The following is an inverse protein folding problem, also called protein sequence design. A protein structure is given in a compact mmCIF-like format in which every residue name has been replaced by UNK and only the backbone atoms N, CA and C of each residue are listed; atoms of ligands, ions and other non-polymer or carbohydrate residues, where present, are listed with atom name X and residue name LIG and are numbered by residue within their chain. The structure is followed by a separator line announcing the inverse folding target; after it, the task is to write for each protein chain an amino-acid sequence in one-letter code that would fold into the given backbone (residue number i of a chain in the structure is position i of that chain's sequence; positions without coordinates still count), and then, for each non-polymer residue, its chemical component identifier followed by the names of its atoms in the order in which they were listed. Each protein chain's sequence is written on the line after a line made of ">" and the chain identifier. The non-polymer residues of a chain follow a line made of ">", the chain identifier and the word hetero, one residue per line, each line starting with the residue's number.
data_IF_650285724054
#
_entry.id   IF_650285724054
#
_cell.length_a   1.000
_cell.length_b   1.000
_cell.length_c   1.000
_cell.angle_alpha   90.00
_cell.angle_beta   90.00
_cell.angle_gamma   90.00
#
_symmetry.space_group_name_H-M   'P 1'
#
loop_
_entity.id
_entity.type
_entity.pdbx_description
1 polymer ?
#
# COMPACT_ATOMS: atom_id res chain seq x y z
N UNK A 1 4.07 -7.48 -46.31
CA UNK A 1 2.78 -7.70 -45.81
C UNK A 1 2.89 -6.65 -44.53
N UNK A 2 2.29 -5.33 -44.84
CA UNK A 2 2.05 -4.78 -43.87
C UNK A 2 1.98 -5.10 -42.24
N UNK A 3 3.02 -4.35 -41.84
CA UNK A 3 3.48 -4.78 -40.24
C UNK A 3 2.44 -4.90 -39.70
N UNK A 4 2.27 -5.61 -38.76
CA UNK A 4 1.24 -5.58 -37.29
C UNK A 4 1.64 -5.71 -36.39
N UNK A 5 1.12 -4.30 -35.16
CA UNK A 5 2.11 -3.95 -33.97
C UNK A 5 1.08 -3.99 -33.27
N UNK A 6 1.10 -4.86 -31.76
CA UNK A 6 0.62 -4.38 -30.61
C UNK A 6 0.80 -3.44 -29.61
N UNK A 7 -0.37 -2.85 -29.26
CA UNK A 7 -0.10 -1.64 -29.12
C UNK A 7 -1.03 -1.17 -27.68
N UNK A 8 -0.55 -0.53 -26.59
CA UNK A 8 -1.87 0.23 -25.85
C UNK A 8 -1.80 1.34 -26.19
N UNK A 9 -3.60 1.77 -26.40
CA UNK A 9 -3.94 3.17 -26.47
C UNK A 9 -4.45 3.72 -25.16
N UNK A 10 -4.37 4.92 -24.92
CA UNK A 10 -4.65 5.66 -23.50
C UNK A 10 -5.87 6.31 -24.42
N UNK A 11 -7.41 5.63 -24.01
CA UNK A 11 -8.63 6.85 -24.76
C UNK A 11 -9.35 7.20 -23.52
N UNK A 12 -10.26 7.74 -23.67
CA UNK A 12 -11.27 8.11 -22.88
C UNK A 12 -12.64 7.50 -22.79
N UNK A 13 -13.35 6.88 -21.80
CA UNK A 13 -14.40 5.74 -21.64
C UNK A 13 -15.67 7.30 -21.16
N UNK A 14 -16.78 6.92 -21.65
CA UNK A 14 -17.30 8.29 -21.07
C UNK A 14 -17.75 7.84 -19.87
N UNK A 15 -18.13 6.63 -18.83
CA UNK A 15 -17.87 6.40 -17.79
C UNK A 15 -16.90 6.30 -16.78
N UNK A 16 -15.96 5.84 -17.31
CA UNK A 16 -14.97 5.30 -16.71
C UNK A 16 -13.39 6.82 -16.81
N UNK A 17 -13.77 7.57 -17.36
CA UNK A 17 -12.76 8.63 -17.89
C UNK A 17 -11.41 7.83 -18.57
N UNK A 18 -10.25 8.40 -18.30
CA UNK A 18 -8.99 7.78 -18.74
C UNK A 18 -8.67 6.18 -18.74
N UNK A 19 -8.62 5.62 -19.62
CA UNK A 19 -8.19 3.90 -19.44
C UNK A 19 -7.60 3.67 -20.93
N UNK A 20 -6.87 2.35 -19.99
CA UNK A 20 -6.10 1.90 -21.37
C UNK A 20 -6.80 0.53 -22.17
N UNK A 21 -6.30 0.57 -23.13
CA UNK A 21 -7.05 -0.10 -24.28
C UNK A 21 -6.21 -1.19 -25.03
N UNK A 22 -5.60 -2.66 -25.62
CA UNK A 22 -4.85 -3.06 -26.04
C UNK A 22 -5.28 -3.28 -27.24
N UNK A 23 -4.75 -2.92 -28.28
CA UNK A 23 -4.90 -2.97 -29.89
C UNK A 23 -3.81 -3.91 -30.68
N UNK A 24 -4.16 -4.33 -31.74
CA UNK A 24 -3.48 -5.05 -32.75
C UNK A 24 -3.67 -3.65 -34.05
N UNK A 25 -2.96 -2.77 -34.17
CA UNK A 25 -2.47 -2.03 -35.18
C UNK A 25 -2.01 -2.39 -36.58
N UNK A 26 -2.47 -1.67 -37.98
CA UNK A 26 -1.66 -2.17 -39.11
C UNK A 26 -1.13 -1.14 -39.76
N UNK A 27 0.11 -0.88 -40.15
CA UNK A 27 1.02 0.46 -40.62
C UNK A 27 0.65 0.36 -41.70
N UNK A 28 -0.46 1.67 -42.16
CA UNK A 28 -0.78 2.04 -43.60
C UNK A 28 0.50 3.14 -43.96
N UNK A 29 0.55 3.96 -45.11
CA UNK A 29 1.83 4.85 -45.73
C UNK A 29 1.73 5.71 -44.94
N UNK A 30 1.13 6.65 -43.72
CA UNK A 30 1.54 7.65 -43.01
C UNK A 30 0.82 7.35 -41.98
N UNK A 31 -0.45 5.85 -41.22
CA UNK A 31 -1.13 6.35 -40.64
C UNK A 31 -1.49 4.99 -39.85
N UNK A 32 -2.14 4.31 -38.50
CA UNK A 32 -2.26 3.11 -38.49
C UNK A 32 -3.57 3.00 -38.02
N UNK A 33 -4.22 2.07 -38.76
CA UNK A 33 -5.69 1.68 -38.41
C UNK A 33 -5.60 0.42 -37.31
N UNK A 34 -6.75 0.12 -36.21
CA UNK A 34 -6.91 -0.82 -35.59
C UNK A 34 -7.59 -2.05 -36.24
N UNK A 35 -7.17 -3.02 -36.56
CA UNK A 35 -7.25 -4.18 -37.15
C UNK A 35 -8.15 -4.75 -36.01
N UNK A 36 -7.71 -4.89 -34.43
CA UNK A 36 -8.43 -5.80 -33.57
C UNK A 36 -8.20 -5.56 -32.43
N UNK A 37 -9.32 -5.37 -31.24
CA UNK A 37 -9.65 -4.97 -29.52
C UNK A 37 -9.08 -6.21 -29.56
N UNK A 38 -8.06 -6.31 -28.72
CA UNK A 38 -7.18 -7.78 -28.27
C UNK A 38 -7.75 -8.00 -27.01
N UNK A 39 -8.94 -9.15 -26.70
CA UNK A 39 -9.31 -9.90 -26.04
C UNK A 39 -8.21 -11.00 -25.45
N UNK A 40 -8.57 -11.96 -24.48
CA UNK A 40 -7.79 -12.57 -23.77
C UNK A 40 -8.51 -13.79 -24.54
N UNK A 41 -9.38 -14.43 -25.60
CA UNK A 41 -9.99 -15.13 -26.24
C UNK A 41 -8.87 -15.55 -27.07
N UNK A 42 -8.36 -14.25 -27.70
CA UNK A 42 -7.73 -14.06 -29.10
C UNK A 42 -6.46 -14.73 -28.46
N UNK A 43 -5.80 -14.98 -27.67
CA UNK A 43 -4.49 -15.75 -27.68
C UNK A 43 -4.99 -17.40 -28.55
N UNK A 44 -5.89 -17.64 -28.20
CA UNK A 44 -6.08 -19.40 -28.80
C UNK A 44 -6.62 -19.20 -29.96
N UNK A 45 -7.20 -18.16 -30.81
CA UNK A 45 -7.04 -18.37 -32.27
C UNK A 45 -6.11 -18.11 -32.76
N UNK A 46 -6.04 -18.90 -33.90
CA UNK A 46 -5.05 -19.29 -35.20
C UNK A 46 -4.55 -17.40 -35.44
N UNK A 47 -4.03 -16.73 -35.07
CA UNK A 47 -3.56 -15.27 -35.45
C UNK A 47 -2.32 -15.08 -35.63
N UNK A 48 -2.16 -14.41 -37.33
CA UNK A 48 -0.63 -13.89 -37.66
C UNK A 48 -0.12 -13.51 -36.66
N UNK A 49 -0.53 -12.80 -35.72
CA UNK A 49 0.30 -12.78 -34.37
C UNK A 49 0.58 -12.98 -33.31
N UNK A 50 1.84 -13.44 -33.22
CA UNK A 50 2.52 -14.10 -31.76
C UNK A 50 2.60 -13.44 -30.77
N UNK A 51 2.10 -13.21 -29.57
CA UNK A 51 2.00 -12.21 -28.02
C UNK A 51 2.85 -13.05 -27.83
N UNK A 52 3.50 -11.96 -26.93
CA UNK A 52 4.82 -11.65 -25.54
C UNK A 52 4.14 -12.25 -24.64
N UNK A 53 4.78 -12.82 -23.73
CA UNK A 53 4.12 -12.66 -22.41
C UNK A 53 3.79 -11.81 -21.96
N UNK A 54 4.42 -10.50 -21.90
CA UNK A 54 3.95 -9.46 -21.09
C UNK A 54 3.54 -8.81 -21.69
N UNK A 55 2.31 -9.08 -23.27
CA UNK A 55 1.43 -8.63 -23.90
C UNK A 55 0.09 -9.18 -23.57
N UNK A 56 0.15 -10.26 -23.22
CA UNK A 56 -0.78 -11.36 -22.29
C UNK A 56 -0.89 -10.99 -21.07
N UNK A 57 0.00 -10.51 -20.29
CA UNK A 57 -0.25 -9.93 -19.06
C UNK A 57 -0.69 -8.49 -19.46
N UNK A 58 -0.68 -7.57 -19.92
CA UNK A 58 -1.10 -6.43 -19.91
C UNK A 58 -2.78 -6.57 -20.38
N UNK A 59 -3.34 -7.19 -21.49
CA UNK A 59 -4.58 -7.63 -22.06
C UNK A 59 -5.29 -8.44 -20.80
N UNK A 60 -4.72 -9.22 -19.96
CA UNK A 60 -5.03 -10.10 -18.74
C UNK A 60 -5.56 -9.11 -18.04
N UNK A 61 -4.52 -8.09 -17.57
CA UNK A 61 -5.11 -6.76 -16.39
C UNK A 61 -6.24 -5.96 -16.63
N UNK A 62 -6.13 -5.60 -17.96
CA UNK A 62 -6.72 -4.21 -18.89
C UNK A 62 -8.31 -4.72 -19.20
N UNK A 63 -8.14 -6.34 -19.07
CA UNK A 63 -9.75 -7.42 -19.28
C UNK A 63 -10.42 -7.12 -17.92
N UNK A 64 -9.63 -7.20 -16.57
CA UNK A 64 -10.54 -6.92 -15.35
C UNK A 64 -11.41 -5.49 -15.08
N UNK A 65 -11.35 -4.44 -16.25
CA UNK A 65 -11.86 -3.68 -16.03
C UNK A 65 -13.40 -3.43 -17.12
N UNK A 66 -12.98 -4.29 -17.97
CA UNK A 66 -13.71 -4.15 -19.16
C UNK A 66 -14.98 -4.08 -18.15
N UNK A 67 -16.12 -3.22 -19.44
CA UNK A 67 -17.85 -2.96 -18.62
C UNK A 67 -18.41 -4.32 -18.43
N UNK A 68 -18.29 -5.63 -19.45
CA UNK A 68 -18.74 -6.92 -18.49
C UNK A 68 -18.05 -7.91 -17.22
N UNK A 69 -16.48 -7.00 -17.11
CA UNK A 69 -16.23 -7.69 -16.07
C UNK A 69 -16.48 -6.76 -14.74
N UNK A 70 -16.82 -5.50 -15.16
CA UNK A 70 -17.21 -4.30 -14.03
C UNK A 70 -18.45 -4.78 -13.16
N UNK A 71 -19.38 -4.88 -14.47
CA UNK A 71 -20.80 -4.91 -14.49
C UNK A 71 -21.21 -6.21 -13.41
N UNK A 72 -20.30 -7.47 -13.93
CA UNK A 72 -20.45 -8.92 -13.03
C UNK A 72 -19.75 -9.05 -11.27
N UNK A 73 -19.22 -8.02 -11.57
CA UNK A 73 -18.30 -7.83 -10.40
C UNK A 73 -18.69 -6.85 -9.09
N UNK A 74 -19.50 -5.89 -9.81
CA UNK A 74 -19.87 -4.66 -8.49
C UNK A 74 -21.31 -4.20 -9.33
N UNK A 75 -22.11 -5.32 -10.01
CA UNK A 75 -23.35 -5.13 -10.05
C UNK A 75 -23.93 -6.41 -10.23
N UNK A 76 -25.34 -6.72 -10.14
CA UNK A 76 -26.70 -7.38 -10.23
C UNK A 76 -27.33 -6.88 -11.73
N UNK A 77 -26.63 -6.32 -12.45
CA UNK A 77 -27.45 -5.68 -13.35
C UNK A 77 -27.81 -6.57 -14.53
N UNK A 78 -29.02 -6.85 -15.42
CA UNK A 78 -28.77 -7.79 -16.37
C UNK A 78 -27.77 -7.16 -17.27
N UNK A 79 -27.54 -6.09 -18.40
CA UNK A 79 -26.65 -6.04 -19.14
C UNK A 79 -25.95 -4.58 -18.67
N UNK A 80 -24.67 -4.07 -19.41
CA UNK A 80 -24.04 -2.81 -19.28
C UNK A 80 -24.51 -1.99 -19.07
N UNK A 81 -25.62 -1.56 -20.46
CA UNK A 81 -26.08 0.03 -20.11
C UNK A 81 -27.14 0.06 -19.19
N UNK A 82 -27.79 -1.01 -18.64
CA UNK A 82 -28.44 -0.79 -17.27
C UNK A 82 -27.17 -1.01 -15.67
N UNK A 83 -26.28 -1.13 -16.19
CA UNK A 83 -25.11 -0.98 -15.05
C UNK A 83 -25.21 0.34 -15.07
N UNK A 84 -24.20 1.22 -16.03
CA UNK A 84 -24.17 2.52 -16.16
C UNK A 84 -25.43 3.39 -15.88
N UNK A 85 -26.70 2.89 -16.20
CA UNK A 85 -27.65 3.60 -15.91
C UNK A 85 -27.98 3.97 -13.95
N UNK A 86 -27.71 2.70 -13.96
CA UNK A 86 -28.13 2.81 -12.16
C UNK A 86 -26.61 3.22 -11.01
N UNK A 87 -25.78 3.18 -12.03
CA UNK A 87 -24.48 3.56 -11.26
C UNK A 87 -24.34 4.60 -10.57
N UNK A 88 -24.36 4.87 -9.40
CA UNK A 88 -24.20 6.07 -7.67
C UNK A 88 -22.36 6.38 -7.96
N UNK A 89 -22.37 7.99 -8.29
CA UNK A 89 -21.35 8.62 -8.41
C UNK A 89 -20.50 8.19 -6.80
N UNK A 90 -20.91 7.77 -5.89
CA UNK A 90 -20.16 7.58 -4.33
C UNK A 90 -20.07 6.27 -4.66
N UNK A 91 -20.93 5.29 -5.24
CA UNK A 91 -20.36 3.80 -4.62
C UNK A 91 -19.16 3.70 -6.12
N UNK A 92 -19.04 4.47 -7.35
CA UNK A 92 -18.44 5.02 -8.12
C UNK A 92 -17.19 4.47 -7.92
N UNK A 93 -16.50 5.70 -7.21
CA UNK A 93 -15.71 6.48 -6.39
C UNK A 93 -14.83 5.73 -5.27
N UNK A 94 -15.73 5.00 -4.14
CA UNK A 94 -15.64 4.30 -3.14
C UNK A 94 -15.05 2.87 -3.54
N UNK A 95 -15.63 2.11 -4.95
CA UNK A 95 -15.63 0.80 -5.16
C UNK A 95 -15.49 0.19 -6.11
N UNK A 96 -15.47 1.34 -7.27
CA UNK A 96 -15.09 0.92 -8.55
C UNK A 96 -14.13 1.47 -8.98
N UNK A 97 -13.89 2.46 -8.97
CA UNK A 97 -12.34 3.17 -9.24
C UNK A 97 -11.31 2.93 -8.68
N UNK A 98 -11.26 2.67 -7.30
CA UNK A 98 -9.89 1.90 -6.75
C UNK A 98 -9.64 0.71 -7.31
N UNK A 99 -10.42 -0.13 -8.13
CA UNK A 99 -10.05 -1.31 -8.94
C UNK A 99 -9.50 -1.19 -10.12
N UNK A 100 -10.39 -0.19 -11.02
CA UNK A 100 -9.83 0.51 -12.27
C UNK A 100 -8.15 0.85 -11.86
N UNK A 101 -8.17 1.87 -11.23
CA UNK A 101 -6.73 2.16 -10.90
C UNK A 101 -5.88 1.18 -10.64
N UNK A 102 -6.19 0.41 -9.84
CA UNK A 102 -5.49 -0.72 -9.43
C UNK A 102 -4.38 -1.42 -10.49
N UNK A 103 -5.96 -1.83 -11.31
CA UNK A 103 -5.27 -2.65 -12.59
C UNK A 103 -4.56 -1.69 -13.85
N UNK A 104 -4.87 -0.79 -13.70
CA UNK A 104 -4.52 0.61 -14.70
C UNK A 104 -2.53 0.89 -13.88
N UNK A 105 -2.04 0.73 -12.49
CA UNK A 105 -0.91 0.69 -12.21
C UNK A 105 -0.46 -0.14 -12.28
N UNK A 106 -1.18 -1.34 -12.28
CA UNK A 106 -0.34 -2.20 -12.61
C UNK A 106 -0.40 -2.75 -14.57
N UNK A 107 -0.79 -2.56 -14.94
CA UNK A 107 -0.39 -2.27 -16.18
C UNK A 107 1.11 -1.67 -16.63
N UNK A 108 0.52 -0.14 -16.18
CA UNK A 108 1.74 0.88 -16.28
C UNK A 108 2.99 0.54 -15.63
N UNK A 109 3.45 -0.64 -14.67
CA UNK A 109 4.67 -0.92 -14.57
C UNK A 109 4.97 -1.75 -15.33
N UNK A 110 4.11 -2.74 -16.65
CA UNK A 110 4.64 -3.58 -17.28
C UNK A 110 5.19 -2.59 -18.43
N UNK A 111 4.18 -1.66 -18.52
CA UNK A 111 4.63 -0.25 -19.66
C UNK A 111 5.95 0.28 -19.29
N UNK A 112 6.16 0.01 -18.01
CA UNK A 112 7.43 1.34 -18.30
C UNK A 112 8.64 0.27 -18.38
N UNK A 113 8.45 -1.06 -18.53
CA UNK A 113 9.32 -1.78 -18.91
C UNK A 113 9.39 -2.52 -19.76
N UNK A 114 8.44 -2.82 -20.86
CA UNK A 114 8.33 -3.62 -21.73
C UNK A 114 8.57 -2.27 -22.88
N UNK A 115 8.68 -2.80 -24.06
CA UNK A 115 8.61 -2.16 -25.70
C UNK A 115 7.50 -1.88 -25.85
N UNK A 116 6.33 -1.82 -25.33
CA UNK A 116 5.02 -2.04 -26.00
C UNK A 116 4.75 -0.73 -25.98
N UNK A 117 4.77 -0.03 -27.32
CA UNK A 117 4.15 1.35 -27.24
C UNK A 117 2.71 1.94 -26.60
N UNK A 118 2.47 2.74 -26.12
CA UNK A 118 1.74 3.71 -25.44
C UNK A 118 0.88 4.91 -26.24
N UNK A 119 -0.03 4.61 -27.21
CA UNK A 119 -0.56 5.84 -27.88
C UNK A 119 -1.78 6.82 -27.63
N UNK A 120 -1.81 7.87 -27.56
CA UNK A 120 -3.13 8.67 -26.75
C UNK A 120 -4.34 8.46 -28.29
N UNK A 121 -4.94 7.72 -28.22
CA UNK A 121 -6.27 7.45 -29.01
C UNK A 121 -7.63 8.96 -28.59
N UNK A 122 -7.56 9.33 -29.17
CA UNK A 122 -9.20 10.43 -29.46
C UNK A 122 -9.55 9.58 -29.93
N UNK A 123 -11.15 9.79 -29.10
CA UNK A 123 -12.41 9.33 -29.46
C UNK A 123 -12.95 9.37 -31.16
N UNK A 124 -12.71 10.73 -31.15
CA UNK A 124 -13.11 11.41 -32.46
C UNK A 124 -12.13 10.91 -33.84
N UNK A 125 -10.62 10.24 -33.39
CA UNK A 125 -10.12 9.81 -34.83
C UNK A 125 -10.37 7.65 -34.72
N UNK A 126 -10.67 7.98 -36.04
CA UNK A 126 -9.86 6.17 -36.92
C UNK A 126 -8.75 6.10 -36.46
N UNK A 127 -8.03 6.86 -36.97
CA UNK A 127 -6.60 6.60 -37.28
C UNK A 127 -5.33 6.63 -36.47
N UNK A 128 -4.41 5.89 -36.01
CA UNK A 128 -3.68 6.53 -35.01
C UNK A 128 -2.25 6.96 -36.06
N UNK A 129 -1.73 7.71 -35.38
CA UNK A 129 -0.33 8.57 -35.68
C UNK A 129 1.26 8.32 -35.36
N UNK A 130 2.07 8.46 -35.15
CA UNK A 130 3.39 8.05 -34.83
C UNK A 130 3.36 9.39 -33.34
N UNK A 131 3.09 10.45 -33.89
CA UNK A 131 3.10 11.34 -33.22
C UNK A 131 2.16 11.46 -31.91
N UNK A 132 0.90 10.30 -32.21
CA UNK A 132 0.35 10.16 -30.86
C UNK A 132 1.19 9.33 -29.66
N UNK A 133 2.35 9.12 -30.17
CA UNK A 133 3.08 8.36 -28.60
C UNK A 133 3.02 9.08 -27.42
N UNK A 134 2.99 8.36 -26.81
CA UNK A 134 3.29 8.93 -25.13
C UNK A 134 4.27 7.74 -24.61
N UNK A 135 4.90 8.42 -24.58
CA UNK A 135 6.85 7.87 -24.01
C UNK A 135 6.68 7.44 -22.99
N UNK A 136 6.37 6.55 -22.40
CA UNK A 136 6.25 5.86 -21.00
C UNK A 136 7.57 5.88 -20.31
N UNK A 137 8.00 6.84 -19.34
CA UNK A 137 8.97 6.50 -18.45
C UNK A 137 9.25 5.86 -17.96
N UNK A 138 10.36 5.39 -17.57
CA UNK A 138 11.02 3.57 -17.30
C UNK A 138 10.95 3.51 -15.59
N UNK A 139 11.03 4.90 -15.01
CA UNK A 139 11.33 4.79 -13.42
C UNK A 139 10.30 5.88 -12.95
N UNK A 140 9.71 4.95 -11.54
CA UNK A 140 8.86 5.97 -10.82
C UNK A 140 9.40 7.60 -10.63
N UNK A 141 8.14 8.79 -10.66
CA UNK A 141 8.51 9.97 -10.35
C UNK A 141 8.20 10.27 -8.78
N UNK A 142 9.14 10.92 -8.36
CA UNK A 142 9.82 11.31 -7.22
C UNK A 142 9.07 12.45 -6.32
N UNK A 143 8.14 12.19 -5.44
CA UNK A 143 7.60 14.01 -4.91
C UNK A 143 8.19 14.29 -3.94
N UNK A 144 9.08 15.87 -3.84
CA UNK A 144 9.69 16.03 -2.79
C UNK A 144 8.56 17.37 -1.95
N UNK A 145 8.38 17.57 -0.83
CA UNK A 145 8.09 18.64 -0.67
C UNK A 145 9.23 19.59 0.34
N UNK A 146 8.84 21.01 0.38
CA UNK A 146 9.41 21.51 0.25
C UNK A 146 8.68 22.69 1.52
N UNK A 147 8.89 22.88 2.83
CA UNK A 147 8.47 23.29 3.98
C UNK A 147 9.05 24.99 4.53
N UNK A 148 8.49 26.17 4.77
CA UNK A 148 8.80 26.61 5.20
C UNK A 148 8.18 27.23 6.32
N UNK A 149 8.16 27.07 7.58
CA UNK A 149 7.56 28.42 8.46
C UNK A 149 8.20 29.34 8.78
N UNK A 150 7.64 30.42 9.31
CA UNK A 150 7.95 32.26 9.63
C UNK A 150 6.94 32.26 11.12
N UNK A 151 6.76 32.96 11.46
CA UNK A 151 6.54 33.97 12.68
C UNK A 151 4.98 33.87 12.31
N UNK A 152 4.77 33.72 11.10
CA UNK A 152 2.91 34.43 10.53
C UNK A 152 2.72 33.31 10.20
N UNK A 153 3.08 32.19 9.49
CA UNK A 153 2.49 30.96 8.52
C UNK A 153 3.08 30.32 8.36
N UNK A 154 3.08 28.81 7.44
CA UNK A 154 4.02 27.99 6.92
C UNK A 154 3.34 27.96 5.70
N UNK A 155 4.44 28.29 4.62
CA UNK A 155 4.58 28.08 3.17
C UNK A 155 4.90 26.45 2.91
N UNK A 156 4.40 25.85 1.97
CA UNK A 156 5.03 24.54 1.51
C UNK A 156 4.38 24.49 -0.36
N UNK A 157 5.16 23.85 -0.61
CA UNK A 157 5.38 23.65 -2.41
C UNK A 157 5.91 22.02 -2.58
N UNK A 158 5.37 21.41 -3.73
CA UNK A 158 5.34 20.16 -4.12
C UNK A 158 6.59 20.48 -4.82
N UNK A 159 8.02 19.82 -5.49
CA UNK A 159 8.15 19.21 -6.13
C UNK A 159 7.73 17.70 -6.99
N UNK A 160 8.57 17.79 -8.06
CA UNK A 160 8.41 16.45 -8.92
C UNK A 160 9.54 16.08 -9.36
N UNK A 161 10.36 14.71 -9.47
CA UNK A 161 11.53 14.49 -9.95
C UNK A 161 11.61 13.30 -10.27
N UNK A 162 12.22 13.32 -11.87
CA UNK A 162 12.67 11.96 -12.41
C UNK A 162 14.23 11.46 -12.55
N UNK A 163 14.97 10.94 -12.69
CA UNK A 163 16.42 10.75 -12.71
C UNK A 163 17.05 12.30 -12.22
N UNK A 164 16.89 12.91 -11.30
CA UNK A 164 17.59 14.02 -11.12
C UNK A 164 16.75 15.37 -11.61
N UNK A 165 16.25 15.09 -12.78
CA UNK A 165 15.06 16.07 -13.58
C UNK A 165 13.96 16.76 -12.89
N UNK A 166 13.69 18.05 -12.64
CA UNK A 166 12.64 18.56 -11.80
C UNK A 166 11.59 18.38 -12.81
N UNK A 167 10.56 17.93 -12.73
CA UNK A 167 9.26 18.09 -13.85
C UNK A 167 8.24 19.21 -13.27
N UNK A 168 8.09 20.05 -14.21
CA UNK A 168 7.35 21.49 -13.72
C UNK A 168 5.69 21.46 -13.76
N UNK A 169 5.05 21.35 -12.71
CA UNK A 169 3.86 21.11 -12.98
C UNK A 169 2.92 22.61 -12.54
N UNK A 170 3.46 23.94 -12.52
CA UNK A 170 2.76 25.16 -12.63
C UNK A 170 2.35 25.49 -14.43
N UNK A 171 1.38 25.80 -14.39
CA UNK A 171 0.75 26.10 -15.63
C UNK A 171 1.14 24.97 -17.05
N UNK A 172 1.06 23.81 -16.23
CA UNK A 172 1.67 22.21 -17.10
C UNK A 172 -0.02 21.96 -17.48
N UNK A 173 -0.04 21.38 -19.36
CA UNK A 173 -1.15 21.10 -19.43
C UNK A 173 -0.99 19.66 -18.99
N UNK A 174 -1.43 18.89 -17.86
CA UNK A 174 -1.17 17.73 -17.06
C UNK A 174 -2.69 17.14 -17.39
N UNK A 175 -2.66 15.55 -17.54
CA UNK A 175 -3.65 14.98 -17.67
C UNK A 175 -3.67 13.87 -16.75
N UNK A 176 -4.61 14.09 -15.40
CA UNK A 176 -4.46 12.62 -14.34
C UNK A 176 -5.25 12.00 -15.29
N UNK A 177 -4.40 10.77 -15.14
CA UNK A 177 -5.05 9.44 -15.96
C UNK A 177 -5.99 8.20 -14.61
N UNK A 178 -4.77 8.35 -13.58
CA UNK A 178 -5.35 7.32 -12.16
C UNK A 178 -5.12 8.19 -11.13
N UNK A 179 -5.79 8.35 -10.17
CA UNK A 179 -5.90 9.41 -8.80
C UNK A 179 -4.81 8.32 -7.66
N UNK A 180 -4.93 7.40 -7.47
CA UNK A 180 -3.81 6.74 -6.25
C UNK A 180 -4.17 5.21 -6.61
N UNK A 181 -2.84 4.78 -7.22
CA UNK A 181 -1.31 5.84 -7.05
C UNK A 181 -1.56 6.41 -8.82
N UNK A 182 -1.14 7.79 -8.08
CA UNK A 182 -1.26 8.67 -9.26
C UNK A 182 -0.41 8.18 -10.71
N UNK A 183 -1.07 8.43 -12.00
CA UNK A 183 -0.31 8.57 -12.73
C UNK A 183 -0.66 9.84 -14.30
N UNK A 184 0.35 10.34 -14.33
CA UNK A 184 -0.43 11.63 -15.41
C UNK A 184 0.43 11.69 -16.65
N UNK A 185 0.17 12.26 -17.50
CA UNK A 185 0.44 12.58 -18.76
C UNK A 185 1.00 14.03 -18.98
N UNK A 186 2.47 14.48 -19.20
CA UNK A 186 2.58 15.45 -19.50
C UNK A 186 3.22 15.84 -20.89
N UNK A 187 3.24 16.34 -21.63
CA UNK A 187 3.81 16.47 -22.89
C UNK A 187 4.45 15.54 -23.56
N UNK A 188 3.21 14.56 -23.97
CA UNK A 188 3.69 13.47 -24.66
C UNK A 188 4.59 12.34 -23.87
N UNK A 189 4.50 12.54 -22.35
CA UNK A 189 5.20 11.28 -21.28
C UNK A 189 4.09 11.26 -20.63
N UNK A 190 4.50 9.94 -19.99
CA UNK A 190 3.74 9.42 -18.97
C UNK A 190 4.67 9.12 -17.50
N UNK A 191 3.71 9.73 -16.88
CA UNK A 191 4.70 9.46 -15.43
C UNK A 191 3.87 8.76 -14.39
N UNK A 192 4.90 7.92 -13.81
CA UNK A 192 4.17 6.93 -12.65
C UNK A 192 4.80 7.44 -11.67
N UNK A 193 3.98 7.25 -10.53
CA UNK A 193 4.34 7.25 -8.94
C UNK A 193 3.83 6.04 -8.39
N UNK A 194 4.75 5.35 -6.82
CA UNK A 194 4.20 4.65 -5.97
C UNK A 194 3.84 4.62 -5.82
N UNK A 195 3.55 5.84 -4.33
CA UNK A 195 2.97 6.35 -3.81
C UNK A 195 2.22 7.36 -3.65
N UNK A 196 2.02 8.42 -4.66
CA UNK A 196 1.42 9.61 -4.67
C UNK A 196 -0.26 9.94 -5.00
N UNK A 197 -0.95 10.80 -4.48
CA UNK A 197 -2.52 10.84 -4.42
C UNK A 197 -2.63 11.89 -5.76
N UNK A 198 -2.95 12.03 -6.83
CA UNK A 198 -3.27 12.90 -7.75
C UNK A 198 -3.70 14.14 -7.04
N UNK A 199 -4.62 14.67 -5.75
CA UNK A 199 -5.34 15.35 -4.96
C UNK A 199 -3.95 16.18 -4.74
N UNK A 200 -2.69 15.95 -4.41
CA UNK A 200 -1.79 16.61 -3.29
C UNK A 200 -1.01 17.22 -4.89
N UNK A 201 -0.94 17.21 -5.88
CA UNK A 201 -0.59 17.81 -7.02
C UNK A 201 -1.54 19.21 -7.39
N UNK A 202 -3.06 18.75 -7.33
CA UNK A 202 -3.88 19.42 -7.91
C UNK A 202 -3.43 21.01 -7.08
N UNK A 203 -3.31 21.70 -6.53
CA UNK A 203 -2.81 22.59 -5.88
C UNK A 203 -1.75 23.72 -7.01
N UNK A 204 -0.95 22.46 -7.10
CA UNK A 204 0.53 22.75 -8.01
C UNK A 204 0.77 23.29 -9.25
N UNK A 205 -0.87 22.67 -9.88
CA UNK A 205 -0.91 23.23 -11.37
C UNK A 205 -0.84 24.85 -11.34
N UNK A 206 -1.49 25.28 -10.59
CA UNK A 206 -1.88 26.67 -10.72
C UNK A 206 -0.78 27.72 -9.68
N UNK A 207 -0.71 27.52 -8.55
CA UNK A 207 0.10 27.87 -7.48
C UNK A 207 1.36 27.34 -7.31
N UNK A 208 2.49 28.27 -7.34
CA UNK A 208 3.87 27.63 -6.89
C UNK A 208 4.24 26.80 -5.45
N UNK A 209 3.49 28.08 -4.18
CA UNK A 209 3.00 27.38 -2.84
C UNK A 209 1.49 27.50 -2.16
N UNK A 210 1.33 27.09 -1.29
CA UNK A 210 0.31 26.68 -0.60
C UNK A 210 0.69 27.50 0.82
N UNK A 211 -0.13 28.37 1.98
CA UNK A 211 0.18 28.98 2.76
C UNK A 211 -0.87 28.54 3.71
N UNK A 212 -0.29 27.93 5.43
CA UNK A 212 -0.56 27.74 6.15
C UNK A 212 -0.75 28.92 7.18
N UNK A 213 -2.06 29.06 7.58
CA UNK A 213 -1.81 30.32 8.50
C UNK A 213 -1.84 29.47 9.96
N UNK A 214 -1.19 30.96 10.33
CA UNK A 214 -0.41 30.27 12.00
C UNK A 214 -2.01 29.90 12.63
N UNK A 215 -2.90 30.33 13.11
CA UNK A 215 -4.04 29.49 13.18
C UNK A 215 -4.52 27.98 13.27
N UNK A 216 -3.97 27.45 12.14
CA UNK A 216 -4.20 26.21 11.58
C UNK A 216 -2.90 24.99 11.80
N UNK A 217 -1.59 25.88 11.95
CA UNK A 217 -0.43 25.08 12.27
C UNK A 217 -0.31 23.42 12.66
N UNK A 218 -0.89 23.45 13.71
CA UNK A 218 -0.70 22.51 14.97
C UNK A 218 -1.63 21.23 14.07
N UNK A 219 -2.97 21.94 13.39
CA UNK A 219 -3.45 20.78 13.28
C UNK A 219 -2.81 20.37 11.81
N UNK A 220 -2.40 20.80 11.00
CA UNK A 220 -1.44 20.00 9.65
C UNK A 220 -0.22 19.71 10.18
N UNK A 221 0.61 20.41 10.90
CA UNK A 221 1.95 19.79 11.45
C UNK A 221 1.22 18.33 12.34
N UNK A 222 0.48 17.94 12.91
CA UNK A 222 0.18 16.87 13.65
C UNK A 222 -0.91 15.61 12.35
N UNK A 223 -1.58 16.39 11.27
CA UNK A 223 -1.89 15.72 10.17
C UNK A 223 -0.77 15.53 9.01
N UNK A 224 -1.38 16.30 8.14
CA UNK A 224 -0.71 16.38 6.58
C UNK A 224 0.89 16.59 6.75
N UNK A 225 1.39 17.15 7.03
CA UNK A 225 2.93 17.97 7.40
C UNK A 225 3.95 16.83 7.78
N UNK A 226 2.66 15.37 9.34
CA UNK A 226 3.24 14.25 9.80
C UNK A 226 3.53 13.13 8.72
N UNK A 227 2.45 13.05 8.21
CA UNK A 227 2.42 12.33 6.69
C UNK A 227 3.54 12.82 5.62
N UNK A 228 3.67 14.03 5.51
CA UNK A 228 4.71 14.25 4.04
C UNK A 228 6.06 14.03 5.06
N UNK A 229 6.42 14.03 5.94
CA UNK A 229 7.15 14.06 6.15
C UNK A 229 7.94 12.38 6.56
N UNK A 230 6.88 11.63 6.60
CA UNK A 230 6.99 10.29 6.96
C UNK A 230 7.20 9.68 5.49
N UNK A 231 6.30 9.77 4.73
CA UNK A 231 5.93 9.08 3.64
C UNK A 231 6.47 9.54 1.96
N UNK A 232 7.40 10.90 2.38
CA UNK A 232 8.31 11.50 1.17
C UNK A 232 9.58 12.29 1.56
N UNK A 233 10.28 12.49 0.66
CA UNK A 233 11.31 13.24 1.07
C UNK A 233 10.87 14.93 1.07
N UNK A 234 11.12 15.52 2.43
CA UNK A 234 11.13 16.42 2.96
C UNK A 234 12.33 17.42 3.40
N UNK A 235 12.02 18.61 2.63
CA UNK A 235 12.77 20.06 2.91
C UNK A 235 12.46 21.19 4.15
N UNK A 236 12.69 20.64 5.28
CA UNK A 236 12.42 21.66 6.00
C UNK A 236 13.40 22.86 6.52
N UNK A 237 12.47 23.99 6.90
CA UNK A 237 13.13 25.39 7.60
C UNK A 237 12.42 26.30 8.50
N UNK A 238 12.51 26.22 9.59
CA UNK A 238 11.73 26.49 10.54
C UNK A 238 10.99 25.83 11.26
N UNK A 239 11.11 24.35 11.29
CA UNK A 239 10.93 23.33 12.00
C UNK A 239 11.93 22.52 12.22
N UNK A 240 12.05 21.11 13.01
CA UNK A 240 13.49 20.32 12.80
C UNK A 240 12.91 19.02 12.44
N UNK A 241 13.13 18.71 11.89
CA UNK A 241 12.87 16.96 10.93
C UNK A 241 14.15 15.94 11.72
N UNK A 242 14.32 15.44 12.74
CA UNK A 242 15.32 14.57 13.29
C UNK A 242 15.05 13.24 12.84
N UNK A 243 16.43 12.44 12.40
CA UNK A 243 16.65 11.00 12.05
C UNK A 243 17.31 10.76 13.18
N UNK A 244 16.28 9.68 14.00
CA UNK A 244 16.95 9.32 15.43
C UNK A 244 16.67 7.69 15.71
N UNK A 245 17.53 7.29 17.02
CA UNK A 245 17.01 5.88 17.01
C UNK A 245 16.18 5.54 17.92
N UNK A 246 14.84 5.47 18.02
CA UNK A 246 13.94 5.14 18.60
C UNK A 246 14.18 4.15 19.66
N UNK A 247 14.06 3.82 20.60
CA UNK A 247 13.76 2.45 21.25
C UNK A 247 13.19 1.49 20.69
N UNK A 248 13.71 0.39 20.20
CA UNK A 248 12.92 -0.83 19.89
C UNK A 248 12.27 -1.68 20.77
N UNK A 249 11.28 -1.89 20.95
CA UNK A 249 10.68 -3.36 21.67
C UNK A 249 9.92 -4.37 20.96
N UNK A 250 10.11 -5.51 21.32
CA UNK A 250 9.24 -6.51 20.77
C UNK A 250 8.27 -6.48 22.02
N UNK A 251 6.61 -7.29 20.97
CA UNK A 251 5.66 -7.42 22.18
C UNK A 251 5.38 -8.54 21.57
N UNK A 252 4.84 -9.82 22.43
CA UNK A 252 4.26 -10.83 21.95
C UNK A 252 2.79 -11.10 23.03
N UNK A 253 1.45 -10.41 22.29
CA UNK A 253 0.60 -10.68 22.45
C UNK A 253 -0.15 -11.16 22.66
N UNK A 254 -1.06 -12.28 24.31
CA UNK A 254 -1.81 -13.18 23.74
C UNK A 254 -3.37 -12.40 23.18
N UNK A 255 -4.08 -12.98 22.11
CA UNK A 255 -5.02 -12.22 21.40
C UNK A 255 -6.01 -13.50 20.83
N UNK A 256 -7.25 -12.64 20.59
CA UNK A 256 -8.24 -13.52 19.63
C UNK A 256 -8.67 -13.51 18.18
N UNK A 257 -8.69 -14.14 17.09
CA UNK A 257 -8.32 -13.67 15.83
C UNK A 257 -10.22 -13.82 15.70
N UNK A 258 -10.48 -13.14 14.31
CA UNK A 258 -11.83 -13.02 13.73
C UNK A 258 -12.61 -14.34 14.17
N UNK A 259 -12.02 -15.77 14.05
CA UNK A 259 -12.59 -16.36 14.80
C UNK A 259 -12.69 -17.15 16.12
N UNK A 260 -12.47 -15.94 16.93
CA UNK A 260 -12.37 -16.78 18.49
C UNK A 260 -11.44 -17.30 19.00
N UNK A 261 -10.45 -17.98 17.97
CA UNK A 261 -9.30 -18.67 18.46
C UNK A 261 -7.79 -17.87 18.65
N UNK A 262 -7.78 -18.40 20.13
CA UNK A 262 -6.46 -17.65 20.89
C UNK A 262 -5.29 -17.97 20.01
N UNK A 263 -4.29 -16.52 19.71
CA UNK A 263 -2.93 -17.03 19.22
C UNK A 263 -2.61 -15.70 19.65
N UNK A 264 -1.14 -15.80 19.55
CA UNK A 264 -0.04 -15.01 19.67
C UNK A 264 -0.12 -14.35 18.47
N UNK A 265 0.35 -12.64 18.49
CA UNK A 265 0.34 -11.47 17.72
C UNK A 265 1.59 -10.91 18.09
N UNK A 266 2.71 -11.27 16.97
CA UNK A 266 4.06 -10.27 17.43
C UNK A 266 3.39 -8.43 16.82
N UNK A 267 4.25 -7.89 17.70
CA UNK A 267 4.25 -6.63 17.29
C UNK A 267 5.64 -5.68 17.77
N UNK A 268 6.12 -5.14 16.66
CA UNK A 268 7.13 -4.18 16.53
C UNK A 268 7.00 -2.29 17.08
N UNK A 269 7.82 -2.06 18.30
CA UNK A 269 7.17 -0.73 18.85
C UNK A 269 8.21 -0.10 18.35
N UNK A 270 8.49 1.51 17.60
CA UNK A 270 9.77 1.78 17.77
C UNK A 270 8.75 3.47 18.51
N UNK A 271 9.26 4.02 19.69
CA UNK A 271 8.78 4.80 20.61
C UNK A 271 7.20 4.34 20.25
N UNK A 272 6.43 4.95 19.89
CA UNK A 272 4.96 4.77 20.44
C UNK A 272 4.28 4.07 19.32
N UNK A 273 5.39 4.15 18.12
CA UNK A 273 4.71 3.95 17.05
C UNK A 273 4.83 2.42 16.95
N UNK A 274 3.47 1.43 16.40
CA UNK A 274 3.33 -0.38 16.80
C UNK A 274 3.13 -0.73 14.96
N UNK A 275 4.31 -1.52 15.00
CA UNK A 275 3.83 -2.59 13.66
C UNK A 275 3.29 -4.14 14.03
N UNK A 276 2.84 -4.32 12.58
CA UNK A 276 2.64 -5.61 12.65
C UNK A 276 4.04 -5.93 11.95
N UNK A 277 4.77 -7.45 11.98
CA UNK A 277 5.90 -8.06 11.47
C UNK A 277 5.38 -7.84 9.45
N UNK A 278 3.98 -8.65 8.87
CA UNK A 278 4.16 -7.80 7.97
C UNK A 278 3.46 -6.65 7.45
N UNK A 279 3.52 -5.18 8.26
CA UNK A 279 3.13 -4.37 7.63
C UNK A 279 4.17 -3.62 6.15
N UNK A 280 3.70 -2.98 5.60
CA UNK A 280 4.46 -1.93 4.73
C UNK A 280 4.77 -0.80 5.07
N UNK A 281 4.32 -0.17 6.14
CA UNK A 281 5.24 0.61 6.85
C UNK A 281 6.63 0.68 7.10
N UNK A 282 7.60 1.20 6.19
CA UNK A 282 9.14 1.19 6.97
C UNK A 282 9.42 2.45 7.74
N UNK A 283 8.96 3.35 8.02
CA UNK A 283 8.47 4.80 9.32
C UNK A 283 8.07 4.58 10.26
N UNK A 284 8.55 5.01 11.54
CA UNK A 284 8.09 5.21 12.07
C UNK A 284 8.28 6.97 12.37
N UNK A 285 7.03 7.73 12.95
CA UNK A 285 7.33 9.13 13.02
C UNK A 285 6.52 9.10 14.00
N UNK A 286 7.56 10.40 14.91
CA UNK A 286 7.01 11.11 16.16
C UNK A 286 6.80 12.59 16.12
N UNK A 287 5.51 13.10 16.29
CA UNK A 287 5.37 14.40 16.11
C UNK A 287 5.20 15.62 17.77
N UNK A 288 6.36 16.25 18.23
CA UNK A 288 6.12 16.85 19.67
C UNK A 288 6.07 18.48 19.29
N UNK A 289 6.17 19.13 20.53
CA UNK A 289 6.25 20.68 20.10
C UNK A 289 7.10 21.21 21.85
N UNK A 290 8.54 21.62 21.25
CA UNK A 290 9.43 21.31 22.29
C UNK A 290 9.86 22.76 22.50
N UNK A 291 9.82 23.64 23.05
CA UNK A 291 10.17 25.39 23.32
C UNK A 291 9.47 26.34 22.14
N UNK A 292 8.41 26.19 21.69
CA UNK A 292 7.74 26.64 20.44
C UNK A 292 8.25 26.13 19.36
N UNK A 293 9.26 25.49 18.98
CA UNK A 293 9.53 24.94 17.88
C UNK A 293 8.49 23.04 18.07
N UNK A 294 8.41 23.02 16.29
CA UNK A 294 7.64 21.65 16.06
C UNK A 294 9.17 20.63 15.71
N UNK A 295 9.18 19.64 16.09
CA UNK A 295 10.11 18.11 16.04
C UNK A 295 9.15 17.09 15.46
N UNK A 296 9.99 16.67 14.53
CA UNK A 296 9.45 15.24 13.70
C UNK A 296 10.78 14.19 14.20
N UNK A 297 10.86 13.51 14.94
CA UNK A 297 11.39 12.13 15.07
C UNK A 297 11.02 11.46 13.98
N UNK A 298 11.76 10.94 12.89
CA UNK A 298 11.83 10.13 11.73
C UNK A 298 12.51 9.13 12.14
N UNK A 299 11.92 7.59 12.27
CA UNK A 299 12.75 6.32 12.86
C UNK A 299 12.29 5.25 11.45
N UNK A 300 13.72 4.75 10.48
CA UNK A 300 13.30 3.86 9.88
C UNK A 300 13.59 2.49 11.02
N UNK A 301 12.46 1.25 10.31
CA UNK A 301 12.26 0.29 10.97
C UNK A 301 13.66 -0.56 10.70
N UNK A 302 14.26 -1.31 11.58
CA UNK A 302 15.07 -1.98 11.76
C UNK A 302 15.00 -3.52 11.30
N UNK A 303 14.99 -3.76 9.94
CA UNK A 303 14.48 -4.98 9.82
C UNK A 303 15.78 -6.18 10.01
N UNK A 304 17.25 -6.05 10.44
CA UNK A 304 17.50 -7.13 11.15
C UNK A 304 17.25 -7.57 12.21
N UNK A 305 17.48 -6.45 13.51
CA UNK A 305 16.62 -6.87 14.56
C UNK A 305 15.69 -7.32 14.57
N UNK A 306 14.38 -6.94 13.61
CA UNK A 306 12.94 -7.73 13.50
C UNK A 306 12.87 -8.96 13.20
N UNK A 307 13.74 -9.20 12.08
CA UNK A 307 14.10 -10.42 11.80
C UNK A 307 15.06 -11.71 12.92
N UNK A 308 15.81 -11.16 13.48
CA UNK A 308 16.67 -11.45 14.89
C UNK A 308 15.69 -12.44 15.92
N UNK A 309 14.90 -11.16 16.02
CA UNK A 309 13.79 -11.40 16.87
C UNK A 309 12.48 -12.55 16.50
N UNK A 310 12.44 -12.53 15.08
CA UNK A 310 11.28 -13.47 14.43
C UNK A 310 12.37 -15.05 14.69
N UNK A 311 13.44 -15.06 14.38
CA UNK A 311 14.22 -16.46 14.43
C UNK A 311 14.45 -16.95 15.83
N UNK A 312 14.74 -15.65 16.97
CA UNK A 312 14.70 -16.65 18.30
C UNK A 312 13.56 -16.73 18.78
N UNK A 313 12.04 -16.13 18.36
CA UNK A 313 10.50 -16.83 18.24
C UNK A 313 10.10 -18.53 17.93
N UNK A 314 10.85 -18.43 16.57
CA UNK A 314 10.90 -19.69 15.88
C UNK A 314 11.21 -20.53 17.32
N UNK A 315 13.03 -20.70 17.54
CA UNK A 315 13.82 -21.23 18.50
C UNK A 315 13.24 -22.16 19.64
N UNK A 316 11.63 -20.79 20.09
CA UNK A 316 11.26 -21.13 21.36
C UNK A 316 9.56 -22.06 20.33
N UNK A 317 9.66 -22.64 19.76
CA UNK A 317 9.01 -23.64 18.93
C UNK A 317 7.63 -23.17 18.58
N UNK A 318 7.36 -21.50 18.21
CA UNK A 318 6.06 -21.05 17.17
C UNK A 318 6.61 -20.81 15.93
N UNK A 319 5.27 -21.30 15.29
CA UNK A 319 5.52 -21.00 13.54
C UNK A 319 4.66 -19.82 13.25
N UNK A 320 5.13 -18.88 12.22
CA UNK A 320 4.02 -17.53 11.63
C UNK A 320 3.48 -18.11 10.46
N UNK A 321 2.30 -18.05 10.98
CA UNK A 321 0.72 -18.63 10.28
C UNK A 321 -0.06 -17.08 9.79
N UNK A 322 0.29 -16.47 8.15
CA UNK A 322 -0.23 -15.32 8.26
C UNK A 322 -0.52 -13.85 8.73
N UNK A 323 0.57 -13.85 9.73
CA UNK A 323 0.53 -12.61 10.70
C UNK A 323 -0.05 -12.96 12.17
N UNK A 324 -0.07 -14.29 12.37
CA UNK A 324 0.03 -14.86 13.58
C UNK A 324 1.14 -15.68 14.04
N UNK A 325 1.43 -15.88 15.17
CA UNK A 325 2.27 -17.06 15.44
C UNK A 325 1.49 -18.18 16.50
N UNK A 326 1.63 -19.12 16.45
CA UNK A 326 0.78 -20.83 16.75
C UNK A 326 1.71 -21.25 17.38
N UNK A 327 1.38 -22.65 18.34
CA UNK A 327 2.36 -23.53 18.57
C UNK A 327 1.81 -24.87 17.83
N UNK A 328 2.51 -25.67 17.36
CA UNK A 328 1.99 -26.95 16.83
C UNK A 328 1.59 -27.61 17.72
N UNK A 329 0.14 -28.10 16.99
CA UNK A 329 -0.92 -29.05 17.66
C UNK A 329 -2.24 -28.33 17.93
N UNK A 330 -1.93 -26.64 18.20
CA UNK A 330 -2.71 -26.20 18.95
C UNK A 330 -4.07 -26.26 18.39
N UNK A 331 -4.18 -26.26 16.95
CA UNK A 331 -5.36 -26.01 15.86
C UNK A 331 -6.10 -27.50 16.01
N UNK A 332 -5.80 -28.74 16.70
CA UNK A 332 -6.23 -29.66 17.12
C UNK A 332 -7.18 -29.58 18.14
N UNK A 333 -6.84 -28.12 19.53
CA UNK A 333 -7.53 -27.95 20.72
C UNK A 333 -9.11 -27.27 20.63
N UNK A 334 -9.64 -27.61 21.19
CA UNK A 334 -10.99 -27.15 21.81
C UNK A 334 -10.65 -25.29 22.14
N UNK A 335 -11.14 -24.28 21.96
CA UNK A 335 -10.49 -22.56 22.33
C UNK A 335 -10.30 -22.87 23.71
N UNK A 336 -10.53 -23.06 24.87
CA UNK A 336 -10.59 -23.31 26.41
C UNK A 336 -9.15 -24.11 26.27
N UNK A 337 -9.23 -25.12 25.82
CA UNK A 337 -7.71 -25.96 26.09
C UNK A 337 -6.30 -25.22 25.05
N UNK A 338 -7.10 -24.77 24.10
CA UNK A 338 -5.55 -23.94 23.72
C UNK A 338 -5.17 -22.88 24.13
N UNK A 339 -6.30 -22.13 25.39
CA UNK A 339 -5.90 -21.18 25.76
C UNK A 339 -5.36 -21.32 27.08
N UNK A 340 -5.15 -22.63 27.49
CA UNK A 340 -4.19 -22.85 28.80
C UNK A 340 -3.17 -23.53 28.09
N UNK A 341 -3.19 -23.86 27.28
CA UNK A 341 -1.64 -24.59 26.43
C UNK A 341 -1.09 -23.70 26.18
N UNK A 342 -1.77 -22.16 25.67
CA UNK A 342 -0.88 -21.11 25.51
C UNK A 342 -0.07 -20.29 26.73
N UNK A 343 -1.03 -20.41 27.79
CA UNK A 343 -0.69 -19.86 29.10
C UNK A 343 0.37 -19.95 29.50
N UNK A 344 0.08 -21.66 29.72
CA UNK A 344 1.57 -22.84 30.29
C UNK A 344 3.02 -21.93 29.52
N UNK A 345 2.35 -22.52 28.48
CA UNK A 345 3.68 -22.09 27.31
C UNK A 345 4.43 -20.36 27.96
N UNK A 346 3.76 -19.37 27.96
CA UNK A 346 3.76 -18.27 28.17
C UNK A 346 4.92 -18.38 29.67
N UNK A 347 4.47 -18.79 30.60
CA UNK A 347 4.51 -18.87 32.41
C UNK A 347 5.89 -19.84 32.00
N UNK A 348 6.18 -20.88 30.95
CA UNK A 348 7.51 -21.35 30.89
C UNK A 348 8.21 -20.92 30.31
N UNK A 349 7.80 -19.70 29.16
CA UNK A 349 9.36 -19.38 28.40
C UNK A 349 9.42 -17.70 28.89
N UNK A 350 8.68 -17.29 29.52
CA UNK A 350 8.97 -15.47 30.04
C UNK A 350 9.85 -15.20 30.31
N UNK A 351 10.78 -15.88 31.11
CA UNK A 351 11.84 -15.16 31.87
C UNK A 351 12.83 -15.29 30.53
N UNK A 352 12.78 -16.23 29.91
CA UNK A 352 13.97 -16.50 28.63
C UNK A 352 13.46 -15.38 27.74
N UNK A 353 12.53 -15.04 27.51
CA UNK A 353 11.68 -14.46 26.50
C UNK A 353 12.07 -12.90 27.20
N UNK A 354 11.88 -12.38 28.15
CA UNK A 354 12.03 -11.00 28.95
C UNK A 354 13.62 -10.96 29.06
N UNK A 355 14.65 -12.06 28.98
CA UNK A 355 16.26 -11.56 28.58
C UNK A 355 16.53 -11.03 27.43
N UNK A 356 15.55 -11.95 26.50
CA UNK A 356 15.58 -11.33 24.83
C UNK A 356 15.00 -10.00 24.49
N UNK A 357 14.62 -9.33 25.58
CA UNK A 357 14.05 -7.71 25.25
C UNK A 357 12.86 -8.30 24.74
N UNK A 358 11.71 -8.97 25.05
CA UNK A 358 10.74 -9.94 24.20
C UNK A 358 9.51 -10.01 25.56
N UNK A 359 8.56 -8.22 25.36
CA UNK A 359 7.13 -8.75 26.63
C UNK A 359 6.42 -9.42 25.99
N UNK A 360 5.62 -9.60 27.48
CA UNK A 360 4.64 -10.41 26.72
C UNK A 360 3.14 -10.00 27.42
N UNK A 361 2.14 -9.31 26.66
CA UNK A 361 1.17 -8.67 27.20
C UNK A 361 -0.28 -9.64 26.51
N UNK A 362 -1.84 -9.68 27.10
CA UNK A 362 -2.67 -9.98 27.42
C UNK A 362 -3.58 -8.77 27.15
N UNK A 363 -3.75 -7.57 26.75
CA UNK A 363 -4.58 -6.44 26.81
C UNK A 363 -5.64 -6.61 26.02
N UNK A 364 -5.49 -7.77 24.92
CA UNK A 364 -6.45 -7.61 24.02
C UNK A 364 -7.09 -8.96 24.21
N UNK A 365 -7.15 -9.54 25.10
CA UNK A 365 -8.12 -11.01 25.46
C UNK A 365 -8.87 -10.87 26.46
N UNK A 366 -9.02 -9.70 26.73
CA UNK A 366 -10.74 -9.83 28.06
C UNK A 366 -9.97 -10.32 28.80
N UNK A 367 -10.08 -11.35 28.87
CA UNK A 367 -9.77 -11.97 30.62
C UNK A 367 -7.75 -12.02 30.99
N UNK A 368 -7.19 -11.34 32.20
CA UNK A 368 -6.26 -11.61 32.19
C UNK A 368 -6.14 -12.55 32.85
N UNK A 369 -4.60 -13.69 32.09
CA UNK A 369 -4.21 -15.15 33.01
C UNK A 369 -3.25 -14.61 33.47
N UNK A 370 -2.93 -15.60 34.58
CA UNK A 370 -1.80 -15.23 35.49
C UNK A 370 -0.33 -15.82 34.37
N UNK A 371 0.25 -15.47 34.22
CA UNK A 371 1.35 -15.59 33.61
C UNK A 371 2.67 -14.84 34.14
N UNK A 372 2.66 -15.13 35.45
CA UNK A 372 3.89 -15.30 36.74
C UNK A 372 4.37 -16.63 37.06
N UNK A 373 5.55 -17.31 37.98
CA UNK A 373 5.93 -18.39 38.41
C UNK A 373 5.02 -18.24 39.09
N UNK A 374 4.51 -20.19 39.20
CA UNK A 374 3.47 -20.96 39.36
C UNK A 374 4.90 -21.86 40.45
N UNK A 375 4.38 -21.69 41.67
CA UNK A 375 5.14 -22.98 42.48
C UNK A 375 3.81 -23.61 43.17
N UNK A 376 4.35 -24.87 43.22
CA UNK A 376 3.29 -25.89 44.08
C UNK A 376 3.86 -26.99 45.13
N UNK A 377 3.43 -26.18 46.63
CA UNK A 377 4.25 -26.25 47.93
C UNK A 377 3.23 -28.08 48.48
N UNK A 378 3.59 -28.63 48.54
CA UNK A 378 3.09 -29.78 49.22
C UNK A 378 3.67 -30.07 50.23
N UNK A 379 2.86 -29.58 51.47
CA UNK A 379 2.90 -29.83 52.62
C UNK A 379 2.32 -30.69 52.97
N UNK A 380 2.40 -32.43 53.00
CA UNK A 380 1.96 -33.50 53.83
C UNK A 380 2.00 -33.22 55.71
N UNK A 381 1.11 -33.62 56.50
CA UNK A 381 1.23 -33.75 57.78
C UNK A 381 0.37 -35.04 57.78
N UNK A 382 1.47 -35.76 58.49
CA UNK A 382 0.83 -37.15 59.11
C UNK A 382 -0.12 -36.65 60.44
N UNK A 383 -1.18 -36.97 60.51
CA UNK A 383 -1.55 -36.98 61.50
C UNK A 383 -1.86 -38.68 61.93
N UNK A 384 -1.00 -38.52 63.39
CA UNK A 384 -1.19 -40.49 64.00
C UNK A 384 -2.04 -40.68 64.18
N UNK A 385 -2.14 -42.17 63.01
CA UNK A 385 -3.56 -42.95 63.36
C UNK A 385 -3.81 -43.20 64.80
N UNK A 386 -5.19 -43.65 64.46
CA UNK A 386 -6.06 -43.47 65.13
C UNK A 386 -6.04 -45.08 66.07
N UNK A 387 -5.44 -45.48 65.89
CA UNK A 387 -4.99 -47.05 66.84
C UNK A 387 -3.78 -47.30 67.42
N UNK A 388 -3.31 -45.92 67.98
CA UNK A 388 -2.40 -45.90 68.95
C UNK A 388 -3.44 -45.68 70.48
N UNK A 389 -3.75 -46.87 70.24
CA UNK A 389 -4.21 -47.35 72.24
C UNK A 389 -4.48 -49.01 71.97
#
# INVERSE_FOLDING_TARGET
>A
MAETEFIIALTEHRFLGNIFVPYLIQKEEQFYTVINHVKPRDFKTETEYQFKPYEKELVEIIEKYSDDRLKKKFSKAANVKQFYAELKPEYFKKYILPHIEKCMFQAAGILMISPVRLLNKEMKYANLYDEDEIKVQPFFARPAFYFERTETETRYRLKIYQNDREIKLLKSNTRVVSGNPCIFVQQNKMFVFEDLNAKRLTPFFEKEFVTIPRALEEKYYSGFILNAVRDYEVHASGFSVEEDSAQKTAVLSLERNLQYQPRLVLYFYYGKEKFLPNSTRKVAIEFKTENNNYVFRKVLRDSQWENEIRETLKDFGLKENNGYLSLPGLDLLENENAVYFLVNWINSNNPALTQKNIRITQDNFGKKYYTGLQEIQVKSKQRGDWFDI
#
